data_IF_378625310291
#
_entry.id   IF_378625310291
#
_cell.length_a   1.000
_cell.length_b   1.000
_cell.length_c   1.000
_cell.angle_alpha   90.00
_cell.angle_beta   90.00
_cell.angle_gamma   90.00
#
_symmetry.space_group_name_H-M   'P 1'
#
loop_
_entity.id
_entity.type
_entity.pdbx_description
1 polymer ?
#
# COMPACT_ATOMS: atom_id res chain seq x y z
N UNK A 1 -21.78 -19.70 -2.98
CA UNK A 1 -20.39 -20.22 -2.19
C UNK A 1 -19.34 -20.60 -2.63
N UNK A 2 -17.98 -19.82 -1.59
CA UNK A 2 -16.58 -20.13 -2.36
C UNK A 2 -15.82 -21.31 -1.52
N UNK A 3 -15.75 -22.37 -2.15
CA UNK A 3 -14.73 -23.35 -1.78
C UNK A 3 -13.49 -23.61 -1.91
N UNK A 4 -12.53 -24.22 -0.89
CA UNK A 4 -11.30 -24.68 -1.05
C UNK A 4 -10.92 -25.07 -2.64
N UNK A 5 -9.82 -24.73 -3.15
CA UNK A 5 -9.81 -25.10 -4.46
C UNK A 5 -10.46 -24.63 -5.71
N UNK A 6 -11.31 -23.60 -5.37
CA UNK A 6 -12.09 -22.91 -6.11
C UNK A 6 -11.29 -22.03 -7.34
N UNK A 7 -11.41 -21.34 -8.60
CA UNK A 7 -10.74 -20.59 -9.09
C UNK A 7 -11.85 -19.58 -9.35
N UNK A 8 -10.92 -18.35 -9.18
CA UNK A 8 -11.81 -16.86 -9.13
C UNK A 8 -11.27 -15.85 -9.69
N UNK A 9 -11.61 -14.90 -10.69
CA UNK A 9 -11.67 -13.68 -11.35
C UNK A 9 -11.40 -12.48 -11.16
N UNK A 10 -10.31 -11.69 -10.59
CA UNK A 10 -10.35 -10.07 -10.74
C UNK A 10 -11.05 -9.46 -11.57
N UNK A 11 -11.85 -8.80 -11.23
CA UNK A 11 -12.88 -7.93 -12.07
C UNK A 11 -11.66 -6.87 -12.85
N UNK A 12 -11.19 -6.31 -11.91
CA UNK A 12 -10.56 -5.24 -12.50
C UNK A 12 -9.07 -5.55 -13.35
N UNK A 13 -8.56 -6.48 -13.08
CA UNK A 13 -7.46 -7.22 -13.81
C UNK A 13 -7.71 -8.15 -15.33
N UNK A 14 -8.76 -8.99 -14.68
CA UNK A 14 -9.02 -10.25 -15.54
C UNK A 14 -8.41 -11.68 -15.37
N UNK A 15 -7.73 -11.13 -14.17
CA UNK A 15 -6.45 -12.07 -13.92
C UNK A 15 -7.61 -13.52 -13.33
N UNK A 16 -6.87 -14.56 -13.47
CA UNK A 16 -7.67 -16.03 -13.00
C UNK A 16 -6.77 -16.14 -11.92
N UNK A 17 -7.31 -16.29 -10.47
CA UNK A 17 -6.56 -16.90 -8.89
C UNK A 17 -7.46 -17.76 -8.63
N UNK A 18 -6.03 -19.26 -7.89
CA UNK A 18 -6.72 -20.23 -7.57
C UNK A 18 -6.66 -19.83 -5.80
N UNK A 19 -7.90 -20.43 -5.30
CA UNK A 19 -8.25 -20.38 -3.69
C UNK A 19 -7.27 -21.67 -3.18
N UNK A 20 -6.15 -21.32 -2.39
CA UNK A 20 -5.45 -22.19 -2.02
C UNK A 20 -5.86 -22.62 -0.35
N UNK A 21 -5.88 -21.86 0.37
CA UNK A 21 -6.53 -21.51 1.78
C UNK A 21 -7.54 -20.46 1.82
N UNK A 22 -8.49 -21.13 2.86
CA UNK A 22 -9.58 -20.03 3.06
C UNK A 22 -9.52 -20.20 4.90
N UNK A 23 -9.39 -18.97 5.18
CA UNK A 23 -9.24 -18.99 6.62
C UNK A 23 -10.24 -17.90 7.55
N UNK A 24 -10.90 -18.31 8.44
CA UNK A 24 -11.41 -17.25 9.53
C UNK A 24 -10.29 -16.67 10.55
N UNK A 25 -9.95 -15.20 10.30
CA UNK A 25 -9.40 -14.72 11.52
C UNK A 25 -10.08 -14.57 12.67
N UNK A 26 -9.40 -14.71 13.89
CA UNK A 26 -9.80 -14.33 15.31
C UNK A 26 -8.91 -13.53 16.05
N UNK A 27 -8.82 -12.26 15.03
CA UNK A 27 -7.37 -11.60 15.40
C UNK A 27 -6.14 -12.21 15.18
N UNK A 28 -5.55 -12.89 16.32
CA UNK A 28 -4.39 -13.36 16.20
C UNK A 28 -4.40 -15.17 15.79
N UNK A 29 -5.16 -15.95 16.26
CA UNK A 29 -5.83 -17.18 15.80
C UNK A 29 -6.22 -17.49 14.28
N UNK A 30 -5.69 -18.44 13.63
CA UNK A 30 -6.34 -18.52 12.09
C UNK A 30 -7.13 -19.91 12.27
N UNK A 31 -8.12 -19.93 11.82
CA UNK A 31 -8.64 -20.88 11.74
C UNK A 31 -9.01 -21.70 10.13
N UNK A 32 -8.96 -22.64 9.69
CA UNK A 32 -9.00 -23.29 8.55
C UNK A 32 -10.41 -23.63 8.19
N UNK A 33 -10.73 -22.98 7.37
CA UNK A 33 -11.99 -22.88 6.54
C UNK A 33 -12.14 -24.00 5.54
N UNK A 34 -12.85 -24.95 5.31
CA UNK A 34 -13.50 -25.44 3.96
C UNK A 34 -14.10 -24.43 2.40
N UNK A 35 -15.10 -24.03 3.04
CA UNK A 35 -16.21 -22.84 2.45
C UNK A 35 -16.21 -21.88 3.58
N UNK A 36 -16.98 -20.86 2.58
CA UNK A 36 -17.10 -19.44 2.96
C UNK A 36 -18.92 -18.85 2.84
N UNK A 37 -19.74 -18.95 3.27
CA UNK A 37 -21.26 -18.21 2.62
C UNK A 37 -21.16 -16.93 2.18
N UNK A 38 -22.11 -16.64 1.50
CA UNK A 38 -22.34 -14.92 1.20
C UNK A 38 -22.85 -14.04 2.66
N UNK A 39 -22.05 -13.28 2.73
CA UNK A 39 -21.81 -12.32 4.36
C UNK A 39 -20.90 -12.72 4.88
N UNK A 40 -19.73 -13.53 4.84
CA UNK A 40 -19.22 -13.91 5.66
C UNK A 40 -17.80 -13.16 5.45
N UNK A 41 -16.83 -12.63 6.54
CA UNK A 41 -15.85 -12.05 6.43
C UNK A 41 -14.59 -13.58 6.22
N UNK A 42 -13.71 -13.10 5.20
CA UNK A 42 -12.67 -14.62 5.44
C UNK A 42 -11.48 -13.56 4.44
N UNK A 43 -10.44 -14.41 4.87
CA UNK A 43 -9.15 -14.07 4.72
C UNK A 43 -8.31 -15.51 3.60
N UNK A 44 -7.72 -14.80 2.21
CA UNK A 44 -7.02 -15.89 1.51
C UNK A 44 -5.97 -15.61 1.28
N UNK A 45 -5.32 -16.93 1.18
CA UNK A 45 -3.52 -16.59 0.99
C UNK A 45 -3.07 -16.73 -0.52
N UNK A 46 -1.84 -15.96 -0.74
CA UNK A 46 -1.37 -16.28 -1.75
C UNK A 46 -1.77 -15.72 -2.94
N UNK A 47 -2.73 -14.37 -3.12
CA UNK A 47 -3.25 -13.73 -4.01
C UNK A 47 -3.06 -11.75 -4.31
N UNK A 48 -2.69 -11.89 -5.26
CA UNK A 48 -2.07 -10.44 -5.33
C UNK A 48 -3.33 -9.78 -5.78
N UNK A 49 -3.18 -8.98 -4.52
CA UNK A 49 -4.91 -8.23 -5.06
C UNK A 49 -4.64 -6.64 -4.10
N UNK A 50 -4.88 -5.30 -4.51
CA UNK A 50 -5.35 -4.32 -4.21
C UNK A 50 -6.42 -4.36 -2.97
N UNK A 51 -6.77 -3.13 -2.17
CA UNK A 51 -7.63 -3.39 -1.32
C UNK A 51 -8.59 -2.58 -2.53
N UNK A 52 -10.15 -2.95 -2.45
CA UNK A 52 -11.18 -2.94 -3.59
C UNK A 52 -11.38 -3.29 -4.69
N UNK A 53 -10.33 -4.38 -4.87
CA UNK A 53 -10.48 -5.05 -5.64
C UNK A 53 -11.58 -6.70 -5.54
N UNK A 54 -12.60 -6.60 -6.69
CA UNK A 54 -13.59 -7.12 -6.40
C UNK A 54 -13.22 -8.89 -7.06
N UNK A 55 -13.62 -9.79 -6.55
CA UNK A 55 -13.35 -11.22 -6.94
C UNK A 55 -15.01 -11.81 -7.30
N UNK A 56 -15.10 -12.66 -8.62
CA UNK A 56 -16.18 -13.15 -9.03
C UNK A 56 -16.10 -14.17 -9.72
N UNK A 57 -16.97 -14.90 -9.87
CA UNK A 57 -17.16 -16.03 -10.84
C UNK A 57 -17.07 -16.07 -12.08
N UNK A 58 -16.75 -16.65 -12.92
CA UNK A 58 -16.71 -16.82 -14.48
C UNK A 58 -18.15 -15.99 -15.64
N UNK A 59 -19.18 -16.08 -14.48
CA UNK A 59 -20.25 -15.85 -15.68
C UNK A 59 -20.60 -14.57 -14.98
N UNK A 60 -20.00 -13.82 -14.36
CA UNK A 60 -20.29 -12.17 -13.99
C UNK A 60 -18.75 -11.78 -14.05
N UNK A 61 -18.31 -11.15 -14.65
CA UNK A 61 -17.20 -10.46 -15.12
C UNK A 61 -17.06 -9.03 -14.90
N UNK A 62 -18.12 -8.57 -15.15
CA UNK A 62 -18.52 -7.24 -15.28
C UNK A 62 -18.90 -5.95 -14.30
N UNK A 63 -19.13 -6.91 -13.06
CA UNK A 63 -19.24 -6.22 -11.68
C UNK A 63 -18.30 -5.56 -11.01
N UNK A 64 -17.87 -4.34 -10.79
CA UNK A 64 -17.19 -3.41 -9.97
C UNK A 64 -17.77 -2.83 -8.52
N UNK A 65 -17.32 -3.38 -7.46
CA UNK A 65 -17.63 -2.95 -6.20
C UNK A 65 -17.35 -1.58 -6.08
N UNK A 66 -17.95 -0.51 -5.26
CA UNK A 66 -18.14 1.57 -5.80
C UNK A 66 -16.31 1.06 -4.93
N UNK A 67 -15.50 2.14 -5.30
CA UNK A 67 -14.45 2.41 -4.83
C UNK A 67 -14.41 3.07 -3.41
N UNK A 68 -13.81 2.95 -2.19
CA UNK A 68 -13.44 3.40 -1.18
C UNK A 68 -12.91 5.11 -1.48
N UNK A 69 -13.39 5.49 -0.88
CA UNK A 69 -13.28 7.42 -0.78
C UNK A 69 -12.28 7.66 -0.06
N UNK A 70 -10.66 7.79 -0.62
CA UNK A 70 -9.45 8.00 0.36
C UNK A 70 -9.28 9.54 0.34
N UNK A 71 -9.32 10.13 1.36
CA UNK A 71 -9.27 11.43 1.39
C UNK A 71 -7.56 11.77 0.98
N UNK A 72 -7.68 13.17 0.87
CA UNK A 72 -6.34 13.43 0.62
C UNK A 72 -5.27 13.78 1.72
N UNK A 73 -3.95 13.55 1.67
CA UNK A 73 -3.00 13.16 2.91
C UNK A 73 -2.87 14.82 3.13
N UNK A 74 -2.67 15.05 4.15
CA UNK A 74 -2.34 16.54 5.09
C UNK A 74 -1.08 16.89 5.48
N UNK A 75 -0.07 15.95 5.61
CA UNK A 75 1.53 15.99 5.64
C UNK A 75 2.17 15.26 4.75
N UNK A 76 3.44 16.16 4.51
CA UNK A 76 4.24 15.36 3.51
C UNK A 76 5.48 15.43 4.14
N UNK A 77 6.26 14.46 4.04
CA UNK A 77 7.88 14.14 5.09
C UNK A 77 8.84 13.60 4.39
N UNK A 78 10.00 14.38 4.33
CA UNK A 78 11.24 13.99 3.49
C UNK A 78 11.79 12.45 4.49
N UNK A 79 11.44 11.11 3.96
CA UNK A 79 12.03 9.70 4.40
C UNK A 79 13.25 9.57 3.80
N UNK A 80 14.41 9.23 4.79
CA UNK A 80 15.26 8.54 4.60
C UNK A 80 15.65 7.13 4.84
N UNK A 81 16.55 5.97 4.43
CA UNK A 81 17.02 5.13 5.29
C UNK A 81 18.28 5.75 5.71
N UNK A 82 18.76 5.13 7.21
CA UNK A 82 19.75 5.58 7.95
C UNK A 82 21.05 5.46 6.82
N UNK A 83 21.12 4.18 6.78
CA UNK A 83 21.86 3.42 6.07
C UNK A 83 21.68 2.94 4.50
N UNK A 84 22.49 3.69 3.91
CA UNK A 84 22.47 3.21 2.43
C UNK A 84 22.46 1.69 1.49
N UNK A 85 22.81 1.02 2.58
CA UNK A 85 23.00 -0.33 2.13
C UNK A 85 21.63 -1.25 2.59
N UNK A 86 20.34 -0.72 3.38
CA UNK A 86 19.19 -1.20 3.69
C UNK A 86 18.07 -0.73 2.62
N UNK A 87 18.58 0.65 1.48
CA UNK A 87 17.99 1.06 0.36
C UNK A 87 16.67 0.03 -0.41
N UNK A 88 17.57 -1.20 -0.47
CA UNK A 88 16.37 -2.52 -0.89
C UNK A 88 15.33 -2.92 -0.38
N UNK A 89 15.80 -2.44 0.81
CA UNK A 89 14.62 -3.04 2.16
C UNK A 89 13.65 -2.04 1.70
N UNK A 90 13.93 -0.66 2.20
CA UNK A 90 13.27 0.31 2.27
C UNK A 90 12.16 0.35 1.32
N UNK A 91 12.87 0.22 -0.23
CA UNK A 91 12.19 0.16 -1.32
C UNK A 91 10.81 -0.86 -1.35
N UNK A 92 11.15 -2.10 -0.96
CA UNK A 92 10.09 -3.28 -0.48
C UNK A 92 9.32 -2.97 0.43
N UNK A 93 9.65 -2.33 1.67
CA UNK A 93 8.84 -1.74 3.06
C UNK A 93 7.86 -0.65 2.02
N UNK A 94 7.96 0.19 1.44
CA UNK A 94 7.59 1.22 0.99
C UNK A 94 6.43 0.74 0.07
N UNK A 95 6.89 -0.39 -1.34
CA UNK A 95 5.88 -0.76 -1.42
C UNK A 95 4.65 -1.81 -1.22
N UNK A 96 4.85 -2.36 0.15
CA UNK A 96 4.07 -3.05 0.69
C UNK A 96 3.12 -2.08 1.44
N UNK A 97 3.31 -1.14 1.58
CA UNK A 97 2.91 -0.23 2.81
C UNK A 97 1.55 0.49 1.80
N UNK A 98 1.92 0.92 0.86
CA UNK A 98 1.33 1.54 -0.46
C UNK A 98 0.42 0.57 -0.79
N UNK A 99 0.74 -0.37 -0.74
CA UNK A 99 -0.43 -1.08 -1.29
C UNK A 99 -1.49 -1.65 -0.39
N UNK A 100 -1.12 -1.77 1.49
CA UNK A 100 -1.76 -1.92 2.47
C UNK A 100 -2.75 -1.06 2.73
N UNK A 101 -2.15 0.34 2.45
CA UNK A 101 -3.27 1.57 2.82
C UNK A 101 -3.29 2.76 1.88
N UNK A 102 -4.31 3.13 1.16
CA UNK A 102 -3.96 3.52 0.19
C UNK A 102 -3.88 5.68 0.39
N UNK A 103 -4.12 5.61 1.70
CA UNK A 103 -3.47 6.93 2.10
C UNK A 103 -2.44 7.18 2.08
N UNK A 104 -1.33 6.13 2.20
CA UNK A 104 -0.07 6.42 2.25
C UNK A 104 0.94 6.77 1.13
N UNK A 105 0.75 8.01 0.72
CA UNK A 105 1.09 7.83 -0.69
C UNK A 105 2.69 8.03 -0.91
N UNK A 106 3.67 7.99 -1.69
CA UNK A 106 4.95 7.97 -2.17
C UNK A 106 4.87 8.77 -3.41
N UNK A 107 6.43 9.61 -2.94
CA UNK A 107 6.15 10.68 -4.04
C UNK A 107 7.78 10.40 -4.27
N UNK A 108 8.72 10.63 -5.19
CA UNK A 108 10.24 10.89 -5.61
C UNK A 108 10.33 12.56 -6.16
N UNK A 109 10.51 13.31 -5.36
CA UNK A 109 10.78 14.25 -6.09
C UNK A 109 12.78 14.27 -6.88
N UNK A 110 12.18 14.61 -7.99
CA UNK A 110 13.93 14.62 -9.33
C UNK A 110 14.57 15.69 -8.95
N UNK A 111 14.21 16.63 -8.50
CA UNK A 111 14.81 18.51 -7.87
C UNK A 111 15.51 17.69 -6.56
N UNK A 112 14.93 17.58 -5.68
CA UNK A 112 15.64 17.40 -4.31
C UNK A 112 16.37 15.95 -4.34
N UNK A 113 15.82 15.25 -5.35
CA UNK A 113 16.18 13.89 -4.98
C UNK A 113 15.84 12.85 -4.19
N UNK A 114 14.92 13.14 -3.32
CA UNK A 114 14.58 12.92 -2.16
C UNK A 114 13.06 12.49 -1.92
N UNK A 115 13.35 11.12 -1.14
CA UNK A 115 11.69 10.28 -0.99
C UNK A 115 11.16 11.05 -0.21
N UNK A 116 9.71 11.66 -0.88
CA UNK A 116 8.72 12.63 -0.01
C UNK A 116 7.65 11.10 0.22
N UNK A 117 7.02 10.84 1.75
CA UNK A 117 5.96 10.39 2.18
C UNK A 117 4.66 11.24 2.77
N UNK A 118 3.77 11.04 1.87
CA UNK A 118 2.45 11.88 2.38
C UNK A 118 1.25 11.01 2.78
N UNK A 119 1.02 11.47 4.29
CA UNK A 119 -0.09 10.89 5.14
C UNK A 119 -1.27 11.41 5.54
N UNK A 120 -1.78 10.93 6.80
CA UNK A 120 -3.14 11.70 7.14
C UNK A 120 -2.78 12.07 8.62
N UNK A 121 -1.42 12.30 8.91
CA UNK A 121 -0.88 13.07 10.01
C UNK A 121 0.38 12.90 10.57
N UNK A 122 0.97 13.27 11.76
CA UNK A 122 2.44 13.23 12.00
C UNK A 122 2.70 11.94 12.19
N UNK A 123 1.90 11.72 13.79
CA UNK A 123 1.23 10.08 14.01
C UNK A 123 1.47 8.46 13.56
N UNK A 124 0.31 8.87 12.36
CA UNK A 124 0.82 8.01 11.01
C UNK A 124 1.42 7.86 10.49
N UNK A 125 2.85 8.68 9.83
CA UNK A 125 4.25 8.55 9.12
C UNK A 125 5.10 7.72 10.47
N UNK A 126 5.30 8.55 11.76
CA UNK A 126 5.72 7.90 13.00
C UNK A 126 5.55 6.62 13.35
N UNK A 127 4.32 6.08 13.12
CA UNK A 127 4.23 4.60 13.22
C UNK A 127 4.75 3.60 12.11
N UNK A 128 4.78 4.53 10.72
CA UNK A 128 5.35 3.30 9.80
C UNK A 128 6.66 3.88 9.92
N UNK A 129 7.38 5.36 10.19
CA UNK A 129 9.13 4.73 10.55
C UNK A 129 9.24 3.23 11.38
N UNK A 130 8.69 3.43 12.71
CA UNK A 130 8.92 2.40 13.77
C UNK A 130 8.50 0.87 13.20
N UNK A 131 7.34 0.74 12.25
CA UNK A 131 6.75 -0.45 11.44
C UNK A 131 8.65 -0.82 10.29
N UNK A 132 8.98 0.28 9.64
CA UNK A 132 10.21 0.11 9.07
C UNK A 132 11.45 -0.77 9.97
N UNK A 133 11.60 -0.14 10.98
CA UNK A 133 12.49 -0.11 11.74
C UNK A 133 12.32 -1.62 12.53
N UNK A 134 11.10 -1.99 13.01
CA UNK A 134 10.73 -3.62 13.37
C UNK A 134 10.80 -4.84 12.57
N UNK A 135 9.66 -4.56 11.64
CA UNK A 135 9.55 -5.19 10.65
C UNK A 135 10.75 -5.37 9.20
N UNK A 136 11.22 -4.49 9.01
CA UNK A 136 12.73 -4.35 7.89
C UNK A 136 13.64 -4.25 8.54
N UNK A 137 13.99 -4.37 9.52
CA UNK A 137 15.34 -3.80 10.72
C UNK A 137 16.12 -2.40 9.37
N UNK A 138 15.09 -1.97 9.21
CA UNK A 138 15.53 -0.52 8.57
C UNK A 138 15.16 0.71 9.04
N UNK A 139 16.28 1.26 9.79
CA UNK A 139 15.81 2.67 10.47
C UNK A 139 15.92 3.98 9.46
N UNK A 140 14.69 4.45 9.65
CA UNK A 140 14.34 5.40 8.67
C UNK A 140 14.83 6.68 9.62
N UNK A 141 15.32 7.91 8.88
CA UNK A 141 14.89 9.67 9.44
C UNK A 141 14.46 9.96 8.60
N UNK A 142 13.35 11.06 9.77
CA UNK A 142 12.20 11.85 9.25
C UNK A 142 12.83 13.16 9.32
N UNK A 143 12.48 13.55 8.04
CA UNK A 143 12.81 15.22 8.40
C UNK A 143 11.55 16.43 7.30
N UNK A 144 11.88 17.42 6.99
CA UNK A 144 11.29 18.23 6.75
C UNK A 144 11.86 18.23 4.94
N UNK A 145 10.49 18.23 3.98
CA UNK A 145 10.84 18.15 2.52
C UNK A 145 11.91 19.36 1.84
N UNK A 146 12.67 19.42 1.64
CA UNK A 146 13.19 20.31 0.55
C UNK A 146 12.27 21.30 0.03
N UNK A 147 12.59 22.29 0.37
CA UNK A 147 11.42 23.40 -0.85
C UNK A 147 12.74 23.69 -2.34
N UNK A 148 12.58 23.24 -3.13
CA UNK A 148 13.06 23.57 -4.75
C UNK A 148 12.56 25.54 -4.87
N UNK A 149 14.18 25.88 -4.58
CA UNK A 149 13.89 27.70 -4.81
C UNK A 149 13.95 27.69 -6.67
N UNK A 150 13.31 28.56 -7.01
CA UNK A 150 13.98 28.96 -8.42
C UNK A 150 14.11 30.62 -8.39
N UNK A 151 14.96 30.95 -9.20
CA UNK A 151 15.99 31.95 -9.30
C UNK A 151 15.49 32.93 -10.34
N UNK A 152 15.02 34.19 -10.76
CA UNK A 152 14.98 35.14 -11.89
C UNK A 152 15.59 36.32 -12.15
N UNK A 153 15.81 36.76 -13.04
CA UNK A 153 16.58 38.04 -13.35
C UNK A 153 15.09 38.89 -13.14
N UNK A 154 15.67 40.06 -12.34
CA UNK A 154 14.47 41.04 -12.33
C UNK A 154 14.64 41.76 -13.67
N UNK A 155 15.81 42.49 -14.01
CA UNK A 155 16.25 43.75 -14.94
C UNK A 155 16.93 43.07 -15.61
N UNK A 156 16.72 43.42 -16.94
CA UNK A 156 17.74 43.46 -18.53
C UNK A 156 19.05 43.89 -18.04
N UNK A 157 19.97 43.55 -18.69
CA UNK A 157 21.26 44.22 -18.60
C UNK A 157 21.51 45.41 -19.67
N UNK A 158 21.21 46.73 -19.52
CA UNK A 158 22.03 47.53 -20.62
C UNK A 158 23.03 47.16 -21.24
#
# INVERSE_FOLDING_TARGET
MLKKSDYIYNTRTGKRVRVQRLVRMHSDTMEDVNEVYAGDICALFGIDCASGDTFTDKTSTDISMESIHVPDPVISVAMKPSNKNDLDKFSKGLGRFTREDPTFRIHFDEESKETIVSGMGELHLEIYAQRMEREYGCPCTMGKPKVSFRENICAPVP
#
